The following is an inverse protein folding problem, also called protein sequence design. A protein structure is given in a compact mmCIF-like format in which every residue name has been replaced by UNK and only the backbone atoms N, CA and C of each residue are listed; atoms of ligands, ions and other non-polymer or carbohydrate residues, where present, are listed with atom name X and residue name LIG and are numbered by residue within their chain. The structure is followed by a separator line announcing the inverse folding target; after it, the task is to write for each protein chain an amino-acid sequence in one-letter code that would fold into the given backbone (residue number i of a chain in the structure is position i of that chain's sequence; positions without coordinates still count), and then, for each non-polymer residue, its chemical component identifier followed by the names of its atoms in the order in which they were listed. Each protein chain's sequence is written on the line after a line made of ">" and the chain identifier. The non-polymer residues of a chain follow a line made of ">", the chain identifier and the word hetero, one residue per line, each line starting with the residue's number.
data_IF_686230810209
#
_entry.id   IF_686230810209
#
_cell.length_a   1.000
_cell.length_b   1.000
_cell.length_c   1.000
_cell.angle_alpha   90.00
_cell.angle_beta   90.00
_cell.angle_gamma   90.00
#
_symmetry.space_group_name_H-M   'P 1'
#
loop_
_entity.id
_entity.type
_entity.pdbx_description
1 polymer ?
#
# COMPACT_ATOMS: atom_id res chain seq x y z
N UNK A 1 23.92 -1.59 -13.57
CA UNK A 1 22.80 -2.37 -14.72
C UNK A 1 21.89 -3.34 -13.77
N UNK A 2 21.02 -3.03 -13.73
CA UNK A 2 20.33 -3.70 -12.74
C UNK A 2 19.07 -4.50 -13.73
N UNK A 3 19.60 -5.57 -13.73
CA UNK A 3 19.21 -6.97 -13.90
C UNK A 3 17.72 -7.06 -13.81
N UNK A 4 16.69 -7.48 -14.64
CA UNK A 4 15.27 -8.10 -14.69
C UNK A 4 15.45 -9.27 -13.57
N UNK A 5 14.56 -9.44 -12.68
CA UNK A 5 15.13 -10.33 -11.73
C UNK A 5 15.00 -12.17 -12.16
N UNK A 6 15.40 -11.85 -13.02
CA UNK A 6 15.74 -13.07 -13.95
C UNK A 6 14.39 -13.99 -14.37
N UNK A 7 13.48 -13.31 -14.60
CA UNK A 7 11.86 -13.37 -15.30
C UNK A 7 11.96 -12.68 -16.61
N UNK A 8 11.33 -14.12 -17.24
CA UNK A 8 11.15 -13.27 -18.87
C UNK A 8 9.51 -12.93 -19.20
N UNK A 9 9.68 -12.28 -20.41
CA UNK A 9 8.51 -11.69 -20.48
C UNK A 9 7.14 -12.65 -20.93
N UNK A 10 7.22 -14.01 -21.20
CA UNK A 10 6.49 -14.76 -20.59
C UNK A 10 5.75 -15.16 -19.34
N UNK A 11 6.97 -14.90 -18.57
CA UNK A 11 6.30 -15.41 -17.06
C UNK A 11 5.54 -14.10 -16.60
N UNK A 12 6.03 -12.83 -17.33
CA UNK A 12 5.41 -11.76 -16.55
C UNK A 12 3.78 -11.69 -16.79
N UNK A 13 3.45 -12.13 -18.00
CA UNK A 13 2.49 -11.98 -18.85
C UNK A 13 1.43 -13.06 -17.99
N UNK A 14 2.17 -14.28 -17.65
CA UNK A 14 1.14 -15.72 -17.10
C UNK A 14 0.94 -14.84 -15.31
N UNK A 15 1.90 -14.06 -14.87
CA UNK A 15 1.82 -14.01 -12.91
C UNK A 15 1.75 -12.25 -12.64
N UNK A 16 1.89 -11.12 -13.79
CA UNK A 16 2.72 -10.13 -13.16
C UNK A 16 0.76 -9.42 -13.22
N UNK A 17 -0.56 -10.03 -13.80
CA UNK A 17 -1.22 -9.34 -14.11
C UNK A 17 -2.09 -8.84 -12.79
N UNK A 18 -2.69 -7.40 -12.51
CA UNK A 18 -3.35 -7.00 -11.23
C UNK A 18 -3.75 -7.30 -10.40
N UNK A 19 -4.70 -8.50 -11.59
CA UNK A 19 -6.13 -9.18 -10.68
C UNK A 19 -5.75 -10.72 -10.45
N UNK A 20 -4.16 -10.97 -10.04
CA UNK A 20 -3.58 -12.29 -9.44
C UNK A 20 -3.13 -12.03 -8.25
N UNK A 21 -3.62 -10.50 -7.58
CA UNK A 21 -2.27 -10.17 -6.47
C UNK A 21 -2.85 -9.27 -5.71
N UNK A 22 -3.76 -8.07 -6.51
CA UNK A 22 -4.60 -7.28 -6.35
C UNK A 22 -6.10 -7.12 -5.78
N UNK A 23 -6.67 -7.90 -4.74
CA UNK A 23 -8.18 -7.78 -4.16
C UNK A 23 -8.60 -6.50 -3.75
N UNK A 24 -9.06 -5.89 -4.35
CA UNK A 24 -9.46 -4.18 -3.58
C UNK A 24 -9.97 -4.29 -2.39
N UNK A 25 -11.09 -4.95 -2.81
CA UNK A 25 -12.51 -4.94 -1.53
C UNK A 25 -12.35 -5.78 -0.27
N UNK A 26 -10.81 -6.14 -0.02
CA UNK A 26 -10.12 -7.31 0.83
C UNK A 26 -8.91 -5.87 1.47
N UNK A 27 -9.47 -4.70 2.03
CA UNK A 27 -7.82 -4.15 2.71
C UNK A 27 -6.92 -4.91 3.90
N UNK A 28 -7.59 -6.36 4.41
CA UNK A 28 -6.83 -6.73 5.50
C UNK A 28 -5.75 -7.50 4.82
N UNK A 29 -5.53 -7.55 3.77
CA UNK A 29 -4.44 -7.92 3.19
C UNK A 29 -3.05 -6.46 2.73
N UNK A 30 -2.16 -6.30 3.58
CA UNK A 30 -0.91 -5.86 4.01
C UNK A 30 -1.01 -4.90 2.39
N UNK A 31 -1.38 -3.84 3.04
CA UNK A 31 -0.88 -2.32 1.78
C UNK A 31 0.20 -2.54 1.25
N UNK A 32 1.34 -2.83 2.16
CA UNK A 32 2.67 -2.14 1.40
C UNK A 32 3.04 -3.74 0.86
N UNK A 33 2.57 -4.76 0.21
CA UNK A 33 2.84 -6.21 0.13
C UNK A 33 2.15 -5.70 -1.31
N UNK A 34 0.79 -5.34 -1.66
CA UNK A 34 0.00 -5.08 -2.59
C UNK A 34 1.03 -3.54 -3.28
N UNK A 35 1.68 -3.18 -2.89
CA UNK A 35 2.14 -1.88 -3.69
C UNK A 35 3.34 -1.94 -3.71
N UNK A 36 4.43 -2.87 -3.13
CA UNK A 36 5.40 -3.41 -3.57
C UNK A 36 5.66 -3.91 -4.82
N UNK A 37 4.84 -5.11 -4.85
CA UNK A 37 4.87 -6.40 -5.70
C UNK A 37 3.82 -5.58 -7.04
N UNK A 38 3.24 -4.21 -7.16
CA UNK A 38 2.98 -3.52 -7.93
C UNK A 38 3.83 -2.90 -9.04
N UNK A 39 4.60 -2.13 -7.98
CA UNK A 39 5.80 -1.03 -8.56
C UNK A 39 7.37 -1.70 -8.89
N UNK A 40 6.79 -3.37 -7.88
CA UNK A 40 8.10 -3.88 -8.64
C UNK A 40 7.78 -4.30 -10.00
N UNK A 41 6.66 -4.93 -10.21
CA UNK A 41 6.21 -5.71 -11.36
C UNK A 41 5.82 -4.66 -12.46
N UNK A 42 5.61 -3.11 -12.37
CA UNK A 42 6.19 -2.39 -13.33
C UNK A 42 7.06 -2.16 -13.93
N UNK A 43 8.23 -2.06 -12.80
CA UNK A 43 9.60 -1.73 -13.18
C UNK A 43 10.50 -2.53 -13.47
N UNK A 44 9.68 -4.15 -13.58
CA UNK A 44 10.51 -5.21 -14.36
C UNK A 44 9.78 -5.45 -15.76
N UNK A 45 8.39 -4.82 -15.78
CA UNK A 45 8.10 -4.96 -17.61
C UNK A 45 7.93 -3.78 -18.21
N UNK A 46 8.31 -2.75 -17.57
CA UNK A 46 9.77 -1.24 -18.16
C UNK A 46 10.46 -1.63 -18.91
N UNK A 47 11.53 -2.09 -17.86
CA UNK A 47 12.51 -2.38 -18.40
C UNK A 47 12.82 -3.43 -19.62
N UNK A 48 11.84 -4.42 -19.61
CA UNK A 48 12.16 -5.24 -20.73
C UNK A 48 11.42 -4.52 -21.81
N UNK A 49 10.77 -3.76 -21.53
CA UNK A 49 9.83 -2.81 -22.74
C UNK A 49 10.66 -2.24 -23.27
N UNK A 50 11.79 -1.03 -22.40
CA UNK A 50 12.77 -0.34 -23.28
C UNK A 50 14.31 -1.53 -23.58
N UNK A 51 13.88 -2.53 -23.13
CA UNK A 51 15.03 -3.32 -23.78
C UNK A 51 14.66 -4.09 -24.94
N UNK A 52 13.26 -3.79 -25.58
CA UNK A 52 13.21 -4.37 -26.98
C UNK A 52 11.80 -5.08 -26.88
N UNK A 53 11.11 -5.42 -25.54
CA UNK A 53 9.78 -6.33 -25.74
C UNK A 53 8.69 -5.67 -26.31
N UNK A 54 8.28 -5.67 -27.24
CA UNK A 54 7.15 -4.80 -28.16
C UNK A 54 5.97 -5.79 -28.32
N UNK A 55 6.01 -6.52 -27.99
CA UNK A 55 4.50 -7.64 -28.07
C UNK A 55 3.15 -6.98 -27.15
N UNK A 56 1.88 -6.91 -28.25
CA UNK A 56 1.04 -6.30 -27.98
C UNK A 56 0.48 -6.84 -26.48
N UNK A 57 0.42 -7.67 -26.11
CA UNK A 57 -0.25 -8.33 -24.75
C UNK A 57 1.27 -7.49 -23.20
N UNK A 58 1.81 -7.68 -23.95
CA UNK A 58 2.97 -6.98 -22.91
C UNK A 58 3.08 -6.10 -22.86
N UNK A 59 2.86 -5.01 -23.87
CA UNK A 59 2.51 -3.50 -23.60
C UNK A 59 1.10 -3.45 -23.05
N UNK A 60 0.29 -4.04 -23.25
CA UNK A 60 -0.79 -4.09 -22.23
C UNK A 60 -0.70 -4.56 -20.82
N UNK A 61 -0.29 -5.20 -20.90
CA UNK A 61 -0.02 -5.35 -19.15
C UNK A 61 0.61 -4.35 -18.77
N UNK A 62 1.87 -3.98 -19.50
CA UNK A 62 2.91 -2.34 -18.68
C UNK A 62 1.54 -1.41 -18.58
N UNK A 63 0.85 -1.03 -19.18
CA UNK A 63 -0.36 0.33 -19.32
C UNK A 63 -1.36 -0.41 -18.01
N UNK A 64 -1.49 -1.56 -17.97
CA UNK A 64 -2.61 -2.00 -16.63
C UNK A 64 -1.96 -1.57 -15.60
N UNK A 65 -0.53 -2.28 -15.44
CA UNK A 65 0.10 -2.09 -14.15
C UNK A 65 -0.23 -0.77 -14.05
N UNK A 66 0.59 0.25 -14.85
CA UNK A 66 0.94 1.70 -14.40
C UNK A 66 -0.87 2.26 -14.77
N UNK A 67 -1.62 1.97 -14.70
CA UNK A 67 -3.21 2.54 -14.26
C UNK A 67 -3.76 1.94 -12.95
N UNK A 68 -3.12 0.56 -12.42
CA UNK A 68 -2.88 0.18 -11.33
C UNK A 68 -2.37 1.08 -10.27
N UNK A 69 -1.24 1.46 -10.07
CA UNK A 69 -0.36 2.20 -9.40
C UNK A 69 -0.87 3.41 -8.97
N UNK A 70 -1.85 4.31 -10.28
CA UNK A 70 -2.75 5.37 -10.07
C UNK A 70 -4.12 4.74 -9.05
N UNK A 71 -4.72 4.03 -9.78
CA UNK A 71 -6.03 3.36 -8.67
C UNK A 71 -5.24 2.97 -7.55
N UNK A 72 -4.73 2.23 -6.98
CA UNK A 72 -4.27 2.23 -5.27
C UNK A 72 -3.60 3.45 -5.21
N UNK A 73 -2.79 4.52 -5.39
CA UNK A 73 -2.78 5.83 -4.78
C UNK A 73 -4.28 6.49 -4.33
N UNK A 74 -5.67 6.23 -5.01
CA UNK A 74 -6.36 7.04 -4.63
C UNK A 74 -7.46 6.09 -3.69
N UNK A 75 -6.88 4.64 -3.68
CA UNK A 75 -7.88 3.12 -3.17
C UNK A 75 -7.17 3.38 -1.76
N UNK A 76 -6.10 4.01 -1.45
CA UNK A 76 -5.27 3.65 0.02
C UNK A 76 -4.62 5.15 0.47
N UNK A 77 -5.31 6.21 0.04
CA UNK A 77 -5.35 7.49 -0.30
C UNK A 77 -3.46 7.79 0.25
N UNK A 78 -2.36 7.60 -0.65
CA UNK A 78 -1.13 7.69 -0.94
C UNK A 78 -0.41 8.16 -2.08
N UNK A 79 0.37 9.21 -1.77
CA UNK A 79 0.99 10.27 -2.27
C UNK A 79 2.57 9.28 -3.48
N UNK A 80 2.22 9.32 -4.43
CA UNK A 80 3.43 8.74 -5.62
C UNK A 80 4.37 9.53 -6.27
N UNK A 81 5.41 9.75 -6.75
CA UNK A 81 5.88 10.32 -8.04
C UNK A 81 6.58 9.71 -8.92
N UNK A 82 5.50 8.81 -9.86
CA UNK A 82 5.70 7.83 -11.14
C UNK A 82 7.60 8.37 -11.31
N UNK A 83 8.15 9.23 -11.42
CA UNK A 83 9.91 9.29 -11.45
C UNK A 83 10.57 8.52 -10.47
N UNK A 84 9.85 8.88 -9.15
CA UNK A 84 10.55 8.43 -7.93
C UNK A 84 10.62 7.61 -7.51
N UNK A 85 9.30 6.71 -7.56
CA UNK A 85 9.11 5.46 -7.36
C UNK A 85 9.30 4.63 -8.44
N UNK A 86 9.07 4.49 -9.88
CA UNK A 86 9.10 3.75 -11.05
C UNK A 86 10.05 3.83 -11.94
N UNK A 87 11.17 4.93 -11.83
CA UNK A 87 12.26 6.26 -12.85
C UNK A 87 11.27 6.60 -13.84
N UNK A 88 10.34 5.99 -14.24
CA UNK A 88 9.58 6.86 -15.60
C UNK A 88 8.94 8.28 -15.15
N UNK A 89 9.41 9.10 -16.52
CA UNK A 89 9.18 10.15 -16.32
C UNK A 89 7.63 10.55 -16.00
N UNK A 90 6.61 11.34 -15.75
CA UNK A 90 5.24 11.51 -15.36
C UNK A 90 4.64 11.39 -17.00
N UNK A 91 5.06 12.51 -18.23
CA UNK A 91 4.14 12.33 -19.45
C UNK A 91 4.36 10.79 -19.75
N UNK A 92 5.22 10.47 -19.67
CA UNK A 92 5.55 8.80 -20.32
C UNK A 92 4.68 7.56 -19.58
N UNK A 93 4.42 8.04 -18.12
CA UNK A 93 3.61 7.41 -17.10
C UNK A 93 2.01 7.40 -17.41
N UNK A 94 1.83 8.49 -17.74
CA UNK A 94 0.34 8.91 -17.93
C UNK A 94 0.02 8.64 -19.02
N UNK A 95 0.99 8.50 -20.19
CA UNK A 95 0.80 7.99 -21.98
C UNK A 95 0.20 6.44 -21.43
N UNK A 96 0.80 5.65 -20.78
CA UNK A 96 0.86 3.89 -20.58
C UNK A 96 -0.83 4.24 -19.74
N UNK A 97 -1.12 5.22 -18.79
CA UNK A 97 -2.20 5.10 -17.93
C UNK A 97 -3.35 5.78 -18.89
N UNK A 98 -3.51 6.61 -19.27
CA UNK A 98 -4.57 6.39 -20.50
C UNK A 98 -4.71 5.80 -21.80
N UNK A 99 -3.52 5.28 -22.44
CA UNK A 99 -3.38 3.70 -23.02
C UNK A 99 -4.40 2.50 -22.66
N UNK A 100 -4.03 2.44 -21.13
CA UNK A 100 -5.29 1.49 -20.45
C UNK A 100 -6.29 2.11 -20.66
N UNK A 101 -7.21 3.00 -20.02
CA UNK A 101 -8.53 3.17 -19.67
C UNK A 101 -9.25 3.63 -21.06
N UNK A 102 -8.28 3.96 -22.53
CA UNK A 102 -9.16 4.11 -23.42
C UNK A 102 -9.70 2.55 -24.05
N UNK A 103 -9.15 1.12 -23.09
CA UNK A 103 -9.67 0.06 -23.66
C UNK A 103 -10.72 -0.68 -22.74
N UNK A 104 -10.94 0.00 -21.70
CA UNK A 104 -11.78 -0.26 -20.38
C UNK A 104 -13.30 0.58 -19.88
N UNK A 105 -14.17 0.53 -20.29
CA UNK A 105 -15.14 1.78 -19.50
C UNK A 105 -15.06 1.92 -18.20
N UNK A 106 -15.19 0.91 -17.66
CA UNK A 106 -15.13 0.91 -16.18
C UNK A 106 -14.02 1.80 -15.64
N UNK A 107 -12.80 1.56 -16.33
CA UNK A 107 -11.42 2.10 -15.81
C UNK A 107 -11.41 3.55 -16.06
N UNK A 108 -12.10 3.62 -16.81
CA UNK A 108 -11.98 4.96 -18.01
C UNK A 108 -13.01 5.95 -17.06
N UNK A 109 -14.37 5.34 -16.27
CA UNK A 109 -15.16 5.96 -15.85
C UNK A 109 -14.45 6.46 -14.67
N UNK A 110 -13.59 5.28 -13.60
CA UNK A 110 -13.00 5.43 -12.65
C UNK A 110 -11.62 6.93 -12.69
N UNK A 111 -11.37 6.91 -14.13
CA UNK A 111 -10.25 7.87 -14.06
C UNK A 111 -10.66 8.79 -14.33
N UNK A 112 -11.62 9.22 -15.02
CA UNK A 112 -12.41 10.57 -15.18
C UNK A 112 -12.58 11.10 -14.02
N UNK A 113 -13.68 10.20 -12.60
CA UNK A 113 -13.80 10.67 -11.64
C UNK A 113 -12.40 11.00 -10.95
N UNK A 114 -11.20 10.82 -11.36
CA UNK A 114 -10.58 11.02 -9.83
C UNK A 114 -10.20 12.19 -10.92
N UNK A 115 -9.53 12.26 -12.42
CA UNK A 115 -9.17 13.63 -12.60
C UNK A 115 -9.83 14.72 -13.10
N UNK A 116 -10.79 14.28 -14.48
CA UNK A 116 -11.53 15.44 -15.04
C UNK A 116 -12.79 15.37 -14.84
N UNK A 117 -13.35 14.92 -14.14
CA UNK A 117 -14.88 14.49 -13.85
C UNK A 117 -15.66 14.93 -14.76
N UNK A 118 -15.47 14.78 -16.38
CA UNK A 118 -16.45 14.60 -17.11
C UNK A 118 -17.88 14.39 -17.37
N UNK A 119 -18.26 13.03 -16.68
CA UNK A 119 -18.99 12.44 -16.76
C UNK A 119 -20.15 12.30 -14.93
N UNK A 120 -19.08 13.28 -14.50
CA UNK A 120 -19.90 13.41 -13.10
C UNK A 120 -19.97 14.68 -12.30
N UNK A 121 -20.82 15.17 -11.89
CA UNK A 121 -20.67 16.61 -11.33
C UNK A 121 -19.95 16.72 -10.09
N UNK A 122 -18.84 17.35 -10.37
CA UNK A 122 -17.51 18.02 -9.63
C UNK A 122 -18.49 18.17 -8.80
N UNK A 123 -17.92 18.11 -7.58
CA UNK A 123 -18.39 18.79 -5.70
C UNK A 123 -19.72 18.27 -5.41
N UNK A 124 -20.57 17.01 -6.34
CA UNK A 124 -21.60 16.82 -6.01
C UNK A 124 -21.95 15.62 -5.20
N UNK A 125 -21.91 15.26 -3.86
CA UNK A 125 -21.79 14.25 -3.07
C UNK A 125 -22.79 13.22 -3.61
N UNK A 126 -24.32 13.41 -3.94
CA UNK A 126 -25.25 12.68 -4.34
C UNK A 126 -25.01 11.51 -5.61
N UNK A 127 -24.29 12.37 -6.48
CA UNK A 127 -23.72 11.85 -7.60
C UNK A 127 -22.44 11.00 -7.46
N UNK A 128 -22.49 9.51 -7.33
CA UNK A 128 -21.73 8.36 -6.96
C UNK A 128 -21.93 7.22 -7.82
N UNK A 129 -20.67 7.27 -8.43
CA UNK A 129 -19.63 6.25 -9.79
C UNK A 129 -19.80 4.71 -8.04
N UNK A 130 -20.77 3.29 -8.89
CA UNK A 130 -20.80 2.54 -8.01
C UNK A 130 -19.52 1.54 -7.96
N UNK A 131 -18.52 1.16 -7.37
CA UNK A 131 -17.56 0.33 -7.21
C UNK A 131 -17.90 -1.00 -7.60
N UNK A 132 -18.47 -1.31 -6.90
CA UNK A 132 -18.92 -3.26 -6.34
C UNK A 132 -19.65 -3.37 -5.42
N UNK A 133 -20.19 -4.63 -4.71
CA UNK A 133 -20.43 -4.94 -3.59
C UNK A 133 -19.32 -6.06 -3.36
N UNK A 134 -19.59 -6.04 -1.51
CA UNK A 134 -18.43 -6.22 -0.85
C UNK A 134 -18.71 -7.93 -0.84
N UNK A 135 -17.75 -8.76 -1.15
CA UNK A 135 -17.55 -10.27 -1.43
C UNK A 135 -18.18 -11.15 -0.15
N UNK A 136 -17.50 -10.36 0.91
CA UNK A 136 -18.14 -10.75 2.53
C UNK A 136 -18.99 -10.81 3.18
N UNK A 137 -19.81 -9.81 2.85
CA UNK A 137 -21.06 -9.79 2.99
C UNK A 137 -22.34 -10.90 3.78
N UNK A 138 -22.71 -10.57 4.54
CA UNK A 138 -23.76 -11.88 4.93
C UNK A 138 -25.21 -11.41 3.26
N UNK A 139 -25.20 -13.00 2.83
CA UNK A 139 -26.38 -12.87 1.49
C UNK A 139 -27.24 -12.07 1.60
N UNK A 140 -28.17 -11.98 2.89
CA UNK A 140 -29.40 -11.34 4.14
C UNK A 140 -28.60 -9.59 3.86
N UNK A 141 -27.73 -9.08 3.60
CA UNK A 141 -27.41 -7.84 4.01
C UNK A 141 -25.96 -7.46 2.72
N UNK A 142 -26.54 -6.51 1.52
CA UNK A 142 -25.86 -6.37 0.78
C UNK A 142 -25.09 -4.69 0.64
N UNK A 143 -23.86 -5.05 1.21
CA UNK A 143 -22.97 -3.56 0.93
C UNK A 143 -22.19 -2.97 -0.15
N UNK A 144 -22.48 -1.95 -0.45
CA UNK A 144 -22.11 -1.46 -1.97
C UNK A 144 -20.75 -0.76 -1.24
N UNK A 145 -20.24 -0.60 -2.37
CA UNK A 145 -19.11 0.74 -2.52
C UNK A 145 -19.33 1.70 -3.28
N UNK A 146 -19.00 3.00 -3.13
CA UNK A 146 -18.54 3.93 -4.26
C UNK A 146 -17.72 5.25 -3.85
N UNK A 147 -17.59 5.81 -5.19
CA UNK A 147 -16.70 7.31 -5.13
C UNK A 147 -17.80 8.36 -5.42
N UNK A 148 -17.75 9.11 -4.85
CA UNK A 148 -18.57 10.47 -5.16
C UNK A 148 -18.25 12.09 -6.00
N UNK A 149 -18.82 12.52 -6.36
CA UNK A 149 -18.39 13.49 -6.85
C UNK A 149 -17.70 14.75 -6.51
N UNK A 150 -17.13 14.59 -4.86
CA UNK A 150 -15.87 14.91 -4.67
C UNK A 150 -14.85 14.00 -4.17
N UNK A 151 -14.86 12.67 -4.64
CA UNK A 151 -13.95 11.79 -4.44
C UNK A 151 -13.72 11.31 -3.27
N UNK A 152 -14.71 11.03 -2.99
CA UNK A 152 -14.80 10.36 -1.21
C UNK A 152 -15.01 8.99 -1.90
N UNK A 153 -14.89 8.36 -1.10
CA UNK A 153 -15.59 6.87 -1.14
C UNK A 153 -16.66 6.95 -0.17
N UNK A 154 -17.68 6.14 -0.04
CA UNK A 154 -18.89 5.99 -0.11
C UNK A 154 -19.37 4.52 0.11
N UNK A 155 -19.98 4.07 1.19
CA UNK A 155 -20.66 2.86 1.00
C UNK A 155 -22.20 3.05 1.69
N UNK A 156 -22.63 2.03 0.70
CA UNK A 156 -24.69 2.12 0.99
C UNK A 156 -24.79 0.45 1.91
N UNK A 157 -25.53 0.33 2.91
CA UNK A 157 -26.02 -1.28 3.62
C UNK A 157 -27.67 -1.37 2.78
N UNK A 158 -27.96 -2.14 2.59
CA UNK A 158 -29.05 -2.26 2.69
C UNK A 158 -29.42 -3.96 2.56
N UNK A 159 -31.52 -4.48 2.04
CA UNK A 159 -31.40 -5.47 1.31
C UNK A 159 -31.18 -5.70 0.13
N UNK A 160 -30.48 -7.07 -0.82
CA UNK A 160 -30.68 -7.62 -2.12
C UNK A 160 -31.71 -7.33 -2.79
N UNK A 161 -31.53 -6.17 -3.73
CA UNK A 161 -32.64 -5.99 -4.87
C UNK A 161 -33.49 -5.40 -4.07
N UNK A 162 -33.27 -4.56 -3.07
CA UNK A 162 -33.46 -3.04 -2.98
C UNK A 162 -32.50 -1.95 -3.25
N UNK A 163 -33.30 -0.46 -3.46
CA UNK A 163 -32.37 0.61 -4.17
C UNK A 163 -31.36 0.98 -2.46
N UNK A 164 -30.08 0.78 -2.97
CA UNK A 164 -29.65 1.33 -1.89
C UNK A 164 -29.34 2.64 -1.11
N UNK A 165 -29.38 2.66 0.45
CA UNK A 165 -29.53 4.17 0.33
C UNK A 165 -28.04 4.28 1.34
N UNK A 166 -27.22 5.08 0.41
CA UNK A 166 -26.00 5.40 0.36
C UNK A 166 -25.95 6.73 1.90
N UNK A 167 -24.66 5.71 2.67
CA UNK A 167 -24.39 6.61 3.71
C UNK A 167 -23.87 8.14 3.57
N UNK A 168 -24.12 9.03 4.87
CA UNK A 168 -24.39 10.99 4.33
C UNK A 168 -22.49 10.81 4.80
N UNK A 169 -21.91 10.01 5.76
CA UNK A 169 -20.16 10.06 5.91
C UNK A 169 -19.68 10.32 4.72
N UNK A 170 -18.55 10.69 4.74
CA UNK A 170 -17.55 10.34 3.70
C UNK A 170 -16.11 10.01 4.28
N UNK A 171 -15.04 9.13 2.94
CA UNK A 171 -14.20 8.30 3.48
C UNK A 171 -12.79 8.77 2.50
N UNK A 172 -11.73 9.24 3.41
CA UNK A 172 -10.96 9.67 2.81
C UNK A 172 -10.40 8.19 1.47
N UNK A 173 -10.74 7.47 1.86
CA UNK A 173 -9.95 5.73 1.26
C UNK A 173 -10.77 5.21 1.48
N UNK A 174 -10.75 4.07 0.79
CA UNK A 174 -11.84 2.44 0.56
C UNK A 174 -11.34 2.05 2.39
N UNK A 175 -10.10 1.96 2.74
CA UNK A 175 -10.24 1.29 4.25
C UNK A 175 -10.77 1.60 4.92
N UNK A 176 -10.64 3.02 5.20
CA UNK A 176 -11.87 4.15 6.22
C UNK A 176 -13.21 4.00 6.00
N UNK A 177 -13.96 3.60 4.48
CA UNK A 177 -15.44 3.25 4.25
C UNK A 177 -15.66 1.57 4.28
N UNK A 178 -15.14 0.76 4.47
CA UNK A 178 -14.47 -0.60 4.26
C UNK A 178 -15.09 -1.17 5.93
N UNK A 179 -13.96 -0.31 7.36
CA UNK A 179 -14.16 -0.24 8.26
C UNK A 179 -15.61 0.23 9.45
N UNK A 180 -15.77 1.24 8.31
CA UNK A 180 -17.26 1.91 8.63
C UNK A 180 -18.47 1.27 8.55
N UNK A 181 -18.22 0.90 7.30
CA UNK A 181 -19.57 -0.05 6.45
C UNK A 181 -19.50 -1.33 7.46
N UNK A 182 -18.18 -2.35 7.58
CA UNK A 182 -18.29 -2.71 8.54
C UNK A 182 -18.86 -2.71 9.92
N UNK A 183 -18.50 -1.70 10.79
CA UNK A 183 -19.02 -1.31 11.73
C UNK A 183 -20.78 -1.17 12.18
N UNK A 184 -21.29 -0.70 10.77
CA UNK A 184 -22.91 -0.63 10.25
C UNK A 184 -23.37 -2.07 10.74
N UNK A 185 -22.35 -2.50 9.53
CA UNK A 185 -22.90 -4.04 9.49
C UNK A 185 -22.88 -4.65 10.29
N UNK A 186 -22.24 -4.94 11.48
CA UNK A 186 -21.97 -5.42 12.76
C UNK A 186 -23.19 -4.88 13.56
N UNK A 187 -23.44 -3.64 13.81
CA UNK A 187 -24.92 -3.14 14.64
C UNK A 187 -25.88 -3.37 14.25
N UNK A 188 -25.82 -4.04 12.29
CA UNK A 188 -27.33 -4.60 12.10
C UNK A 188 -27.62 -5.92 12.64
N UNK A 189 -26.23 -6.77 12.95
CA UNK A 189 -26.36 -8.38 13.37
C UNK A 189 -26.58 -8.10 14.86
N UNK A 190 -26.82 -7.42 15.27
CA UNK A 190 -26.71 -6.90 17.10
C UNK A 190 -25.56 -7.48 17.64
N UNK A 191 -23.78 -7.51 17.19
CA UNK A 191 -22.51 -7.77 17.29
C UNK A 191 -22.16 -6.51 17.82
N UNK A 192 -22.15 -6.27 19.15
CA UNK A 192 -21.53 -4.88 19.66
C UNK A 192 -20.03 -5.18 19.77
N UNK A 193 -19.30 -7.03 19.90
CA UNK A 193 -18.25 -6.91 20.19
C UNK A 193 -17.13 -6.67 18.39
N UNK A 194 -17.55 -6.89 17.44
CA UNK A 194 -17.56 -6.92 15.85
C UNK A 194 -17.43 -5.08 15.67
N UNK A 195 -18.52 -4.91 16.40
CA UNK A 195 -18.34 -3.10 16.27
C UNK A 195 -17.29 -2.31 16.73
N UNK A 196 -17.47 -2.90 18.06
CA UNK A 196 -16.75 -2.30 18.63
C UNK A 196 -14.85 -2.79 18.57
N UNK A 197 -15.20 -3.48 17.60
CA UNK A 197 -13.69 -3.84 16.97
C UNK A 197 -13.35 -3.10 15.67
N UNK A 198 -14.47 -2.80 15.05
CA UNK A 198 -14.18 -2.06 13.56
C UNK A 198 -14.51 -0.69 13.87
N UNK A 199 -14.97 -0.40 15.15
CA UNK A 199 -14.92 1.36 15.19
C UNK A 199 -13.41 1.59 15.62
N UNK A 200 -12.77 0.57 16.84
CA UNK A 200 -11.23 0.83 17.00
C UNK A 200 -10.10 0.83 16.02
N UNK A 201 -10.34 -0.46 15.02
CA UNK A 201 -9.51 -0.35 13.89
C UNK A 201 -9.61 1.11 12.82
N UNK A 202 -10.82 1.53 12.90
CA UNK A 202 -10.75 2.91 12.13
C UNK A 202 -10.30 3.94 12.60
N UNK A 203 -10.24 4.44 14.19
CA UNK A 203 -9.28 5.35 14.47
C UNK A 203 -7.61 4.84 14.74
N UNK A 204 -7.29 3.77 14.40
CA UNK A 204 -5.95 3.16 14.35
C UNK A 204 -5.48 3.61 12.59
N UNK A 205 -6.52 2.97 11.72
CA UNK A 205 -6.14 3.56 10.88
C UNK A 205 -5.96 4.84 9.93
N UNK A 206 -6.81 5.65 10.78
CA UNK A 206 -7.10 7.30 10.41
C UNK A 206 -5.44 7.67 10.84
N UNK A 207 -5.05 7.27 11.97
CA UNK A 207 -3.34 7.62 12.14
C UNK A 207 -2.61 6.71 11.77
N UNK A 208 -2.94 5.73 11.13
CA UNK A 208 -1.80 4.71 10.01
C UNK A 208 -1.67 5.38 8.67
N UNK A 209 -2.83 6.25 8.59
CA UNK A 209 -2.97 7.06 7.13
C UNK A 209 -1.76 8.00 6.69
N UNK A 210 -1.50 8.87 7.35
CA UNK A 210 -0.27 9.41 7.54
C UNK A 210 1.02 8.92 7.33
N UNK A 211 1.70 7.35 7.52
CA UNK A 211 2.74 7.00 7.13
C UNK A 211 2.02 6.14 5.82
N UNK A 212 1.11 5.67 5.69
CA UNK A 212 0.83 5.52 4.19
C UNK A 212 0.80 6.42 3.12
N UNK A 213 0.38 7.65 3.15
CA UNK A 213 0.78 8.71 2.42
C UNK A 213 2.15 9.14 1.91
N UNK A 214 3.23 8.70 3.13
CA UNK A 214 4.38 8.93 3.43
C UNK A 214 5.17 7.50 2.71
N UNK A 215 4.75 7.01 2.25
CA UNK A 215 5.28 5.35 2.17
C UNK A 215 6.36 5.71 1.16
N UNK A 216 5.89 6.12 0.16
CA UNK A 216 7.48 6.47 -0.90
C UNK A 216 8.16 7.47 -0.76
N UNK A 217 7.75 8.65 0.61
CA UNK A 217 8.65 9.60 0.35
C UNK A 217 10.25 9.09 1.12
N UNK A 218 11.01 9.88 0.34
CA UNK A 218 12.40 9.73 0.90
C UNK A 218 12.55 10.26 2.45
N UNK A 219 13.12 9.40 3.11
CA UNK A 219 13.21 9.93 4.70
C UNK A 219 14.63 10.52 5.02
N UNK A 220 14.67 12.08 3.72
CA UNK A 220 16.09 12.72 3.69
C UNK A 220 16.20 13.46 4.72
N UNK A 221 15.49 13.95 5.56
CA UNK A 221 15.32 15.38 6.00
C UNK A 221 14.98 14.77 7.75
N UNK A 222 14.33 13.54 8.25
CA UNK A 222 14.52 13.21 9.68
C UNK A 222 15.05 12.05 10.08
N UNK A 223 15.41 11.93 11.39
CA UNK A 223 16.48 10.71 11.56
C UNK A 223 14.90 9.64 11.78
N UNK A 224 15.45 8.38 10.99
CA UNK A 224 14.14 7.66 10.59
C UNK A 224 13.83 6.57 12.21
N UNK A 225 14.67 7.19 13.07
CA UNK A 225 15.15 6.41 14.74
C UNK A 225 13.61 7.05 15.64
N UNK A 226 13.54 8.34 15.42
CA UNK A 226 12.10 9.15 16.10
C UNK A 226 10.90 8.43 15.25
N UNK A 227 10.82 8.42 14.27
CA UNK A 227 9.77 7.57 13.31
C UNK A 227 9.44 6.11 13.90
N UNK A 228 10.73 5.80 13.82
CA UNK A 228 10.58 4.31 14.22
C UNK A 228 9.80 3.95 15.63
N UNK A 229 10.56 4.83 16.57
CA UNK A 229 10.08 5.01 17.79
C UNK A 229 8.56 5.26 18.29
N UNK A 230 8.11 6.26 17.46
CA UNK A 230 6.89 6.95 17.29
C UNK A 230 5.88 5.67 17.16
N UNK A 231 5.98 5.17 16.39
CA UNK A 231 5.48 4.14 14.91
C UNK A 231 5.09 2.65 15.82
N UNK A 232 6.03 2.64 16.36
CA UNK A 232 6.50 1.41 17.20
C UNK A 232 5.29 1.75 18.70
N UNK A 233 5.70 3.29 19.08
CA UNK A 233 4.60 3.46 20.67
C UNK A 233 3.11 3.10 19.70
N UNK A 234 2.68 3.45 18.59
CA UNK A 234 1.20 3.66 18.17
C UNK A 234 1.21 2.00 18.43
N UNK A 235 2.03 1.43 17.66
CA UNK A 235 1.83 0.00 17.29
C UNK A 235 1.57 -0.87 18.81
N UNK A 236 2.31 -0.58 20.21
CA UNK A 236 2.03 -1.23 21.29
C UNK A 236 0.50 -0.59 21.59
N UNK A 237 0.01 0.26 21.29
CA UNK A 237 -1.14 0.88 22.11
C UNK A 237 -2.20 0.17 20.66
N UNK A 238 -2.32 -0.25 19.45
CA UNK A 238 -3.18 -1.12 18.80
C UNK A 238 -3.86 -2.44 19.41
N UNK A 239 -4.98 -2.03 19.56
CA UNK A 239 -6.16 -3.04 20.46
C UNK A 239 -6.71 -4.20 19.15
N UNK A 240 -7.19 -3.02 18.27
CA UNK A 240 -7.37 -3.76 16.89
C UNK A 240 -6.30 -5.15 15.75
N UNK A 241 -7.12 -5.97 15.26
CA UNK A 241 -6.39 -6.82 15.27
C UNK A 241 -5.97 -6.11 13.27
N UNK A 242 -6.66 -5.26 12.91
CA UNK A 242 -6.18 -4.89 11.73
C UNK A 242 -5.50 -3.50 11.76
N UNK A 243 -5.35 -2.43 13.23
CA UNK A 243 -4.39 -1.77 13.31
C UNK A 243 -3.29 -2.16 13.75
N UNK A 244 -3.27 -3.48 14.39
CA UNK A 244 -1.90 -4.00 14.77
C UNK A 244 -1.14 -4.64 13.42
N UNK A 245 -1.82 -4.74 12.42
CA UNK A 245 -1.22 -5.52 11.10
C UNK A 245 -0.43 -4.24 10.50
N UNK A 246 -1.48 -3.28 10.23
CA UNK A 246 -1.09 -1.98 9.96
C UNK A 246 0.22 -1.64 10.54
N UNK A 247 0.35 -0.95 11.53
CA UNK A 247 1.35 -0.33 12.36
C UNK A 247 2.44 -1.45 12.71
N UNK A 248 2.60 -2.69 12.26
CA UNK A 248 3.26 -3.82 11.71
C UNK A 248 4.20 -3.28 11.01
N UNK A 249 3.13 -3.73 9.86
CA UNK A 249 3.79 -3.33 8.34
C UNK A 249 4.72 -1.85 8.37
N UNK A 250 4.15 -1.08 9.38
CA UNK A 250 5.18 0.65 9.17
C UNK A 250 6.05 0.25 10.19
N UNK A 251 6.04 -0.09 11.07
CA UNK A 251 7.36 -0.44 12.25
C UNK A 251 8.32 -1.39 11.62
N UNK A 252 8.11 -2.51 10.57
CA UNK A 252 9.23 -3.07 9.80
C UNK A 252 9.40 -2.74 8.50
N UNK A 253 8.49 -1.37 8.05
CA UNK A 253 9.43 -0.74 6.82
C UNK A 253 10.35 0.16 7.36
N UNK A 254 10.34 0.64 8.93
CA UNK A 254 11.17 1.67 9.20
C UNK A 254 12.68 0.68 9.51
N UNK A 255 12.18 -0.35 10.04
CA UNK A 255 13.42 -0.99 10.31
C UNK A 255 13.83 -1.25 9.36
N UNK A 256 13.48 -1.61 7.91
CA UNK A 256 14.24 -2.49 6.48
C UNK A 256 14.71 -1.09 6.47
N UNK A 257 14.12 0.49 6.30
CA UNK A 257 14.78 1.61 6.28
C UNK A 257 15.98 1.71 7.13
N UNK A 258 16.07 2.00 7.92
CA UNK A 258 17.68 1.63 9.14
C UNK A 258 17.98 1.32 8.62
N UNK A 259 18.10 -0.06 8.42
CA UNK A 259 18.74 -1.51 8.51
C UNK A 259 19.61 -1.55 6.63
N UNK A 260 18.88 -0.95 5.57
CA UNK A 260 19.23 -0.66 4.35
C UNK A 260 20.18 1.03 4.23
N UNK A 261 19.75 1.79 5.28
CA UNK A 261 20.66 2.61 5.23
C UNK A 261 22.46 2.83 5.98
N UNK A 262 22.48 1.61 7.43
CA UNK A 262 23.85 1.21 7.65
C UNK A 262 24.40 0.58 6.36
N UNK A 263 23.35 -0.69 5.22
CA UNK A 263 24.56 -0.73 4.55
C UNK A 263 24.82 -0.19 3.81
N UNK A 264 24.22 0.86 3.44
CA UNK A 264 24.36 1.86 2.07
C UNK A 264 25.63 2.79 2.58
N UNK A 265 25.62 3.32 3.69
CA UNK A 265 26.60 3.72 4.62
C UNK A 265 27.62 3.37 5.10
N UNK A 266 27.78 1.88 4.60
CA UNK A 266 28.90 1.37 5.19
C UNK A 266 29.14 1.08 6.86
N UNK A 267 28.46 1.29 7.41
CA UNK A 267 27.86 1.09 8.87
C UNK A 267 27.54 0.61 10.09
N UNK A 268 27.91 0.07 11.36
CA UNK A 268 26.93 -0.91 12.22
C UNK A 268 25.71 -0.75 12.21
N UNK A 269 24.39 -1.51 12.53
CA UNK A 269 23.14 -0.86 12.48
C UNK A 269 23.09 -0.70 13.72
N UNK A 270 24.30 -0.46 15.14
CA UNK A 270 23.88 -0.09 16.18
C UNK A 270 24.44 1.88 16.22
N UNK A 271 25.36 1.96 15.29
CA UNK A 271 26.30 3.40 15.03
C UNK A 271 24.56 4.45 13.86
N UNK A 272 23.97 3.52 13.02
CA UNK A 272 23.08 4.09 12.39
C UNK A 272 21.82 4.52 12.88
N UNK A 273 21.64 3.60 14.21
CA UNK A 273 21.16 3.75 14.98
C UNK A 273 21.28 4.88 16.36
N UNK A 274 23.17 5.31 16.92
CA UNK A 274 23.40 6.36 17.31
C UNK A 274 23.11 7.83 16.80
N UNK A 275 23.11 7.63 15.18
CA UNK A 275 23.34 9.30 14.70
C UNK A 275 21.36 10.00 14.96
N UNK A 276 20.75 8.58 14.97
CA UNK A 276 19.50 10.40 15.03
C UNK A 276 18.54 9.87 16.32
N UNK A 277 19.55 9.70 17.63
CA UNK A 277 18.86 10.23 19.10
C UNK A 277 20.10 9.74 19.92
N UNK A 278 20.89 10.66 20.62
CA UNK A 278 22.41 10.96 21.43
C UNK A 278 21.49 10.09 22.55
N UNK A 279 21.34 8.93 22.61
CA UNK A 279 21.28 8.26 24.11
C UNK A 279 21.73 6.71 23.60
N UNK A 280 22.29 6.23 24.62
CA UNK A 280 22.51 4.85 24.03
C UNK A 280 21.71 3.82 24.04
N UNK A 281 22.20 3.10 23.25
CA UNK A 281 21.17 2.29 22.04
C UNK A 281 21.72 0.99 22.87
N UNK A 282 20.51 0.58 23.19
CA UNK A 282 20.82 -1.11 24.35
C UNK A 282 20.77 -1.96 22.50
N UNK A 283 22.17 -3.22 22.87
CA UNK A 283 22.12 -4.13 21.65
C UNK A 283 21.18 -4.77 21.59
N UNK A 284 20.23 -4.86 22.29
CA UNK A 284 18.72 -5.94 22.14
C UNK A 284 17.95 -4.93 21.00
N UNK A 285 17.74 -3.56 20.72
CA UNK A 285 17.31 -2.85 20.56
C UNK A 285 17.66 -2.89 18.73
N UNK A 286 18.61 -3.18 18.62
CA UNK A 286 19.57 -3.54 17.19
C UNK A 286 19.12 -5.16 16.42
N UNK A 287 19.78 -5.89 17.65
CA UNK A 287 18.85 -7.50 16.94
C UNK A 287 17.10 -7.46 16.51
N UNK A 288 16.34 -6.54 17.83
CA UNK A 288 14.74 -6.18 17.09
C UNK A 288 14.39 -5.48 16.15
N UNK A 289 15.24 -4.26 15.36
CA UNK A 289 15.39 -3.75 14.35
C UNK A 289 15.80 -4.35 13.27
N UNK A 290 16.54 -5.52 13.35
CA UNK A 290 17.10 -6.93 12.41
C UNK A 290 16.03 -7.77 12.28
N UNK A 291 15.82 -8.41 13.35
CA UNK A 291 14.05 -9.35 13.26
C UNK A 291 13.45 -8.40 12.57
N UNK A 292 13.16 -7.40 12.62
CA UNK A 292 11.82 -6.71 12.10
C UNK A 292 11.80 -6.46 10.41
N UNK A 293 12.93 -5.87 10.29
CA UNK A 293 13.69 -5.81 8.62
C UNK A 293 13.40 -6.82 7.65
N UNK A 294 13.92 -8.20 8.43
CA UNK A 294 13.55 -9.12 8.06
C UNK A 294 11.91 -9.61 8.03
N UNK A 295 11.66 -9.49 8.96
CA UNK A 295 9.78 -9.58 8.76
C UNK A 295 9.37 -8.63 7.43
N UNK A 296 9.90 -7.24 7.15
CA UNK A 296 9.28 -6.74 6.27
C UNK A 296 9.87 -7.55 4.58
N UNK A 297 10.70 -8.16 4.55
CA UNK A 297 11.16 -8.60 3.50
C UNK A 297 10.13 -9.57 3.45
N UNK A 298 10.01 -10.72 4.17
CA UNK A 298 8.92 -11.60 4.53
C UNK A 298 7.65 -11.26 3.60
N UNK A 299 6.93 -10.70 4.63
CA UNK A 299 5.34 -10.03 4.21
C UNK A 299 5.25 -8.93 3.32
N UNK A 300 6.34 -8.28 3.11
CA UNK A 300 5.45 -6.62 3.01
C UNK A 300 6.29 -6.80 1.58
N UNK A 301 7.56 -7.19 1.01
CA UNK A 301 7.61 -7.14 -0.19
C UNK A 301 7.43 -8.47 -1.19
N UNK A 302 7.22 -8.44 -2.78
CA UNK A 302 7.57 -8.87 -3.35
C UNK A 302 8.08 -10.38 -3.61
N UNK A 303 7.37 -11.01 -3.51
CA UNK A 303 8.54 -12.45 -3.57
C UNK A 303 9.73 -12.52 -4.47
N UNK A 304 9.40 -11.95 -5.55
CA UNK A 304 10.83 -11.91 -6.21
C UNK A 304 11.92 -10.90 -5.95
N UNK A 305 12.04 -10.37 -5.06
CA UNK A 305 13.04 -9.48 -4.79
C UNK A 305 13.29 -10.10 -3.47
N UNK A 306 13.08 -10.90 -2.74
CA UNK A 306 13.15 -11.57 -1.21
C UNK A 306 14.38 -12.17 -1.11
N UNK A 307 14.85 -12.70 -2.09
CA UNK A 307 16.25 -13.48 -1.77
C UNK A 307 17.09 -12.26 -2.00
N UNK A 308 17.11 -11.30 -2.89
CA UNK A 308 18.35 -9.95 -2.87
C UNK A 308 18.42 -9.12 -1.81
N UNK A 309 17.11 -9.29 -1.26
CA UNK A 309 17.02 -7.95 -0.45
C UNK A 309 17.19 -8.88 0.95
N UNK A 310 16.76 -10.28 1.17
CA UNK A 310 17.96 -11.03 2.40
C UNK A 310 19.55 -10.64 2.14
N UNK A 311 20.06 -10.90 1.09
CA UNK A 311 21.34 -10.80 1.05
C UNK A 311 21.59 -9.34 1.21
N UNK A 312 20.92 -8.63 0.86
CA UNK A 312 20.99 -7.19 1.28
C UNK A 312 21.47 -6.86 3.13
N UNK A 313 20.52 -7.90 3.70
CA UNK A 313 20.27 -7.30 5.11
C UNK A 313 21.34 -8.13 5.94
N UNK A 314 21.96 -9.20 5.00
CA UNK A 314 23.18 -9.97 5.55
C UNK A 314 24.80 -9.04 5.42
N UNK A 315 24.58 -8.18 4.56
CA UNK A 315 25.85 -7.20 4.86
C UNK A 315 25.81 -5.99 5.58
N UNK A 316 24.32 -6.18 6.36
CA UNK A 316 24.76 -5.00 7.80
C UNK A 316 25.72 -5.39 8.25
N UNK A 317 26.53 -4.30 9.21
CA UNK A 317 27.78 -4.73 9.66
C UNK A 317 27.46 -4.77 11.33
N UNK A 318 27.98 -5.97 12.13
CA UNK A 318 27.65 -5.86 12.92
C UNK A 318 28.54 -5.52 14.39
N UNK A 319 27.91 -4.34 14.99
CA UNK A 319 28.69 -4.16 16.31
C UNK A 319 29.40 -5.31 17.38
N UNK A 320 30.37 -5.74 16.99
CA UNK A 320 31.33 -6.27 17.59
C UNK A 320 31.63 -5.86 18.57
N UNK A 321 31.51 -5.54 20.62
CA UNK A 321 32.28 -5.15 21.22
C UNK A 321 33.42 -5.17 21.21
N UNK A 322 34.43 -4.22 21.34
CA UNK A 322 35.72 -4.22 21.10
C UNK A 322 36.29 -4.52 22.78
N UNK A 323 36.54 -5.65 23.10
CA UNK A 323 37.05 -6.55 24.11
C UNK A 323 38.62 -5.79 23.97
N UNK A 324 38.44 -5.12 24.71
CA UNK A 324 39.46 -4.37 25.49
C UNK A 324 40.80 -5.37 25.73
N UNK A 325 41.79 -5.66 25.17
CA UNK A 325 42.90 -6.72 25.78
C UNK A 325 44.06 -5.53 26.22
#
# INVERSE_FOLDING_TARGET
>A
MSETTGCTADWHLAHSRPGLFLEYFDPRRPFALRINTLVGRFGDVQRLCDGGEARPEFVRLRNELAFHLVKMSRWWGFDFCPRGVTGVRNPLFMACVKAHVERSADDEALFDLFTMQRHMHAGDPGHILVLGRDPGADPAICVLYGVDGQRHFRFAIGSPGREPTWNRQDYPDFASAWLAAWAVHALIRDDEAGRREFETAQREHDAARAWHQRHFHRCDARPAIPLYADAHAHLSGCRSEFGRSEFRAIVNKLAFDIARMAVQRHMALADAMKEGDGRDIHPCMANTVRRRARAYVATCLDPLVRAEMDALLDGVLYHRPRRCV
#
